data_IF_777622004456
#
_entry.id   IF_777622004456
#
_cell.length_a   1.000
_cell.length_b   1.000
_cell.length_c   1.000
_cell.angle_alpha   90.00
_cell.angle_beta   90.00
_cell.angle_gamma   90.00
#
_symmetry.space_group_name_H-M   'P 1'
#
loop_
_entity.id
_entity.type
_entity.pdbx_description
1 polymer ?
#
# COMPACT_ATOMS: atom_id res chain seq x y z
N UNK A 1 -3.90 -0.38 -21.99
CA UNK A 1 -3.77 -0.53 -20.79
C UNK A 1 -4.05 0.12 -19.71
N UNK A 2 -4.68 -0.10 -18.57
CA UNK A 2 -5.76 1.24 -18.06
C UNK A 2 -4.45 1.57 -17.13
N UNK A 3 -3.22 2.13 -17.68
CA UNK A 3 -2.58 2.56 -16.38
C UNK A 3 -3.30 3.97 -15.52
N UNK A 4 -3.56 3.07 -14.28
CA UNK A 4 -4.26 3.77 -13.17
C UNK A 4 -2.99 5.18 -12.94
N UNK A 5 -3.29 6.37 -13.28
CA UNK A 5 -2.02 7.30 -12.82
C UNK A 5 -2.41 7.70 -11.56
N UNK A 6 -3.14 7.05 -10.82
CA UNK A 6 -3.86 7.08 -9.28
C UNK A 6 -3.09 6.25 -8.31
N UNK A 7 -2.61 7.19 -7.90
CA UNK A 7 -2.12 6.47 -6.21
C UNK A 7 -3.04 6.11 -5.27
N UNK A 8 -2.90 4.42 -4.89
CA UNK A 8 -3.29 3.78 -4.17
C UNK A 8 -3.88 4.29 -2.80
N UNK A 9 -5.16 4.65 -2.34
CA UNK A 9 -5.35 5.29 -1.12
C UNK A 9 -5.80 4.60 0.06
N UNK A 10 -6.31 5.30 0.82
CA UNK A 10 -6.56 4.72 2.01
C UNK A 10 -7.60 3.38 1.63
N UNK A 11 -9.12 3.90 1.49
CA UNK A 11 -9.76 3.16 1.01
C UNK A 11 -9.23 1.92 0.04
N UNK A 12 -9.02 2.35 -0.77
CA UNK A 12 -8.65 0.37 -1.78
C UNK A 12 -7.59 0.06 -1.28
N UNK A 13 -6.11 0.76 -0.35
CA UNK A 13 -5.26 -0.55 0.07
C UNK A 13 -6.51 -1.03 1.65
N UNK A 14 -7.60 -0.72 1.90
CA UNK A 14 -8.61 -1.53 2.98
C UNK A 14 -9.27 -2.31 1.97
N UNK A 15 -9.63 -2.07 1.11
CA UNK A 15 -10.64 -3.37 0.09
C UNK A 15 -10.06 -4.25 -0.10
N UNK A 16 -8.18 -4.08 -0.50
CA UNK A 16 -7.52 -5.52 -0.48
C UNK A 16 -6.92 -5.79 0.65
N UNK A 17 -6.44 -5.11 1.70
CA UNK A 17 -6.15 -5.56 2.79
C UNK A 17 -7.28 -6.56 3.85
N UNK A 18 -9.29 -6.19 3.14
CA UNK A 18 -10.00 -7.22 3.70
C UNK A 18 -9.89 -8.61 2.76
N UNK A 19 -9.17 -8.86 1.62
CA UNK A 19 -9.17 -10.24 0.82
C UNK A 19 -7.87 -10.87 0.98
N UNK A 20 -7.54 -10.55 2.58
CA UNK A 20 -5.77 -11.31 2.84
C UNK A 20 -4.69 -11.06 1.84
N UNK A 21 -4.90 -10.10 1.11
CA UNK A 21 -3.90 -9.50 0.12
C UNK A 21 -2.11 -9.33 1.00
N UNK A 22 -1.28 -10.07 1.11
CA UNK A 22 -0.17 -9.18 1.72
C UNK A 22 0.82 -8.69 0.98
N UNK A 23 1.15 -8.80 -0.48
CA UNK A 23 1.54 -7.98 -1.29
C UNK A 23 0.58 -7.11 -2.27
N UNK A 24 0.94 -5.37 -2.11
CA UNK A 24 -0.01 -4.58 -2.95
C UNK A 24 1.36 -4.10 -3.78
N UNK A 25 1.26 -3.74 -5.40
CA UNK A 25 2.10 -3.18 -6.11
C UNK A 25 1.53 -2.13 -6.58
N UNK A 26 1.93 -0.94 -7.04
CA UNK A 26 1.51 -0.21 -7.41
C UNK A 26 2.47 0.73 -8.44
N UNK A 27 2.26 1.00 -9.50
CA UNK A 27 3.06 1.92 -10.56
C UNK A 27 2.84 3.29 -10.34
N UNK A 28 1.59 4.02 -9.97
CA UNK A 28 1.57 5.04 -8.84
C UNK A 28 1.85 5.67 -8.15
N UNK A 29 2.24 4.41 -7.12
CA UNK A 29 2.70 4.90 -5.39
C UNK A 29 1.40 4.65 -4.74
N UNK A 30 1.33 5.17 -3.30
CA UNK A 30 0.40 5.17 -2.27
C UNK A 30 0.46 6.39 -1.75
N UNK A 31 -0.86 6.64 -1.69
CA UNK A 31 -1.12 7.57 -0.33
C UNK A 31 -0.19 8.09 0.73
N UNK A 32 0.30 8.83 1.48
CA UNK A 32 0.29 8.54 2.97
C UNK A 32 -0.77 8.26 3.90
N UNK A 33 -1.90 8.38 3.72
CA UNK A 33 -2.85 7.69 4.72
C UNK A 33 -3.35 5.90 4.31
N UNK A 34 -2.38 5.82 2.81
CA UNK A 34 -2.69 4.38 2.68
C UNK A 34 -1.66 3.84 3.53
N UNK A 35 -0.36 4.46 3.74
CA UNK A 35 1.26 4.07 4.32
C UNK A 35 0.95 3.92 5.79
N UNK A 36 0.20 5.12 6.09
CA UNK A 36 -0.10 4.84 7.57
C UNK A 36 -0.89 3.89 8.22
N UNK A 37 -2.64 3.56 7.35
CA UNK A 37 -3.06 2.45 7.26
C UNK A 37 -2.18 1.07 7.44
N UNK A 38 -1.49 0.77 6.54
CA UNK A 38 -0.63 -0.57 6.68
C UNK A 38 0.06 -0.71 8.17
N UNK A 39 0.76 0.75 7.99
CA UNK A 39 1.70 1.03 9.08
C UNK A 39 0.90 0.65 10.27
N UNK A 40 -0.23 1.45 11.06
CA UNK A 40 -1.05 1.26 12.09
C UNK A 40 -1.61 -0.25 12.12
N UNK A 41 -2.20 -0.90 10.95
CA UNK A 41 -3.07 -1.82 11.36
C UNK A 41 -2.47 -3.25 10.66
N UNK A 42 -2.02 -3.57 9.66
CA UNK A 42 -1.42 -4.49 8.85
C UNK A 42 0.31 -4.49 8.21
N UNK A 43 0.65 -4.44 9.34
CA UNK A 43 2.27 -3.94 9.51
C UNK A 43 2.48 -5.58 8.13
N UNK A 44 1.96 -6.57 8.24
CA UNK A 44 2.49 -8.06 7.53
C UNK A 44 1.87 -7.52 5.86
N UNK A 45 1.50 -6.29 5.63
CA UNK A 45 1.02 -5.81 3.84
C UNK A 45 2.53 -5.27 3.78
N UNK A 46 3.34 -5.91 2.38
CA UNK A 46 4.40 -5.32 1.15
C UNK A 46 3.54 -4.60 0.74
N UNK A 47 4.08 -3.18 0.63
CA UNK A 47 3.99 -2.13 -0.55
C UNK A 47 5.01 -1.88 -1.64
N UNK A 48 4.79 -2.43 -2.93
CA UNK A 48 5.87 -2.19 -3.76
C UNK A 48 5.27 -1.02 -4.68
N UNK A 49 6.74 0.13 -4.75
CA UNK A 49 6.14 1.02 -6.15
C UNK A 49 7.25 1.15 -6.69
N UNK A 50 6.70 1.03 -7.95
CA UNK A 50 7.41 0.94 -9.36
C UNK A 50 8.48 -0.28 -9.01
N UNK A 51 8.34 -1.56 -8.48
CA UNK A 51 9.25 -2.50 -8.34
C UNK A 51 10.23 -2.13 -6.63
N UNK A 52 9.77 -1.31 -6.12
CA UNK A 52 10.47 -0.62 -5.23
C UNK A 52 9.82 -1.27 -3.80
N UNK A 53 10.34 -1.64 -2.76
CA UNK A 53 9.04 -1.82 -1.21
C UNK A 53 9.46 -0.86 -1.08
N UNK A 54 8.31 -0.30 0.09
CA UNK A 54 7.93 1.06 0.72
C UNK A 54 8.65 0.69 2.29
N UNK A 55 9.62 0.80 2.54
CA UNK A 55 10.03 0.74 4.23
C UNK A 55 8.90 0.65 4.85
N UNK A 56 8.75 -0.01 6.01
CA UNK A 56 7.72 0.13 7.06
C UNK A 56 8.27 0.85 7.78
N UNK A 57 7.82 2.09 8.40
CA UNK A 57 7.87 2.90 9.75
C UNK A 57 8.21 2.62 10.88
N UNK A 58 9.36 1.77 11.27
CA UNK A 58 9.51 1.03 12.46
C UNK A 58 9.43 1.89 13.49
N UNK A 59 8.07 1.93 14.11
CA UNK A 59 7.82 2.96 15.09
C UNK A 59 8.86 2.55 16.49
N UNK A 60 9.03 3.80 16.64
CA UNK A 60 10.54 3.25 17.77
C UNK A 60 9.42 3.82 19.65
#
# INVERSE_FOLDING_TARGET
MKNRKTPVTKPELQKMAKKDVTEVESKAGFTKPAIEYRDKYKSNIKLFQKGKIIPKKKKK
#
